data_IF_260830342052
#
_entry.id   IF_260830342052
#
_cell.length_a   1.000
_cell.length_b   1.000
_cell.length_c   1.000
_cell.angle_alpha   90.00
_cell.angle_beta   90.00
_cell.angle_gamma   90.00
#
_symmetry.space_group_name_H-M   'P 1'
#
loop_
_entity.id
_entity.type
_entity.pdbx_description
1 polymer ?
#
# COMPACT_ATOMS: atom_id res chain seq x y z
N UNK A 1 22.82 28.86 2.93
CA UNK A 1 21.79 27.69 2.18
C UNK A 1 21.57 28.72 1.03
N UNK A 2 21.48 27.50 -0.07
CA UNK A 2 21.07 27.17 -1.18
C UNK A 2 19.58 27.93 -1.19
N UNK A 3 19.36 28.45 -2.27
CA UNK A 3 17.47 28.21 -3.06
C UNK A 3 17.34 27.36 -2.92
N UNK A 4 17.66 26.38 -3.78
CA UNK A 4 16.89 25.28 -3.83
C UNK A 4 16.98 24.37 -2.47
N UNK A 5 17.93 24.60 -1.92
CA UNK A 5 17.98 24.08 -0.55
C UNK A 5 16.83 24.41 0.24
N UNK A 6 16.75 25.59 0.79
CA UNK A 6 15.10 26.07 0.93
C UNK A 6 13.72 25.96 0.35
N UNK A 7 13.94 25.51 -1.36
CA UNK A 7 12.65 25.11 -1.57
C UNK A 7 12.29 23.24 -1.35
N UNK A 8 13.47 22.71 -1.26
CA UNK A 8 13.33 21.37 -0.83
C UNK A 8 12.97 21.14 0.71
N UNK A 9 13.50 21.66 1.62
CA UNK A 9 12.81 21.92 2.53
C UNK A 9 11.78 22.49 3.24
N UNK A 10 11.07 23.77 2.66
CA UNK A 10 9.86 24.16 2.40
C UNK A 10 8.69 22.89 2.44
N UNK A 11 8.93 21.93 0.95
CA UNK A 11 8.10 21.27 0.89
C UNK A 11 8.11 19.70 1.07
N UNK A 12 9.03 19.47 2.18
CA UNK A 12 8.94 18.08 2.70
C UNK A 12 8.41 18.71 4.25
N UNK A 13 8.38 19.82 4.56
CA UNK A 13 7.71 20.53 5.77
C UNK A 13 6.19 20.74 5.36
N UNK A 14 5.86 21.20 4.16
CA UNK A 14 4.14 21.28 3.72
C UNK A 14 4.00 19.88 3.30
N UNK A 15 4.77 19.01 2.86
CA UNK A 15 4.09 17.24 2.45
C UNK A 15 3.94 16.67 3.59
N UNK A 16 4.73 16.64 4.95
CA UNK A 16 4.55 16.15 6.22
C UNK A 16 3.18 16.58 6.71
N UNK A 17 2.96 17.66 7.09
CA UNK A 17 1.70 18.29 7.45
C UNK A 17 0.93 17.97 6.60
N UNK A 18 0.45 17.99 5.69
CA UNK A 18 -0.52 17.30 4.58
C UNK A 18 -0.56 15.77 5.03
N UNK A 19 0.64 15.12 5.35
CA UNK A 19 0.37 13.61 5.19
C UNK A 19 -0.41 13.79 6.89
N UNK A 20 0.53 14.11 7.83
CA UNK A 20 -0.16 14.10 9.21
C UNK A 20 -1.59 14.76 9.28
N UNK A 21 -1.32 15.94 8.80
CA UNK A 21 -3.20 16.39 9.58
C UNK A 21 -4.26 15.75 8.42
N UNK A 22 -3.96 15.53 7.70
CA UNK A 22 -4.91 14.97 6.24
C UNK A 22 -5.19 13.28 7.08
N UNK A 23 -4.43 12.79 7.26
CA UNK A 23 -4.63 11.41 7.74
C UNK A 23 -5.58 11.83 9.05
N UNK A 24 -4.70 12.35 9.73
CA UNK A 24 -5.62 12.72 11.15
C UNK A 24 -7.30 13.26 11.09
N UNK A 25 -7.17 14.00 10.29
CA UNK A 25 -8.63 14.50 9.64
C UNK A 25 -9.38 13.17 8.90
N UNK A 26 -9.13 12.57 8.10
CA UNK A 26 -9.53 11.34 7.43
C UNK A 26 -9.74 10.09 8.42
N UNK A 27 -8.99 9.70 9.82
CA UNK A 27 -9.45 8.98 10.70
C UNK A 27 -10.55 9.40 11.41
N UNK A 28 -10.33 10.59 11.97
CA UNK A 28 -11.53 11.21 12.61
C UNK A 28 -13.12 11.56 12.25
N UNK A 29 -12.78 11.94 10.63
CA UNK A 29 -14.56 11.91 9.26
C UNK A 29 -14.76 10.19 9.97
N UNK A 30 -13.85 9.48 9.25
CA UNK A 30 -14.23 8.17 9.34
C UNK A 30 -14.95 7.35 11.12
N UNK A 31 -14.20 8.11 12.14
CA UNK A 31 -14.27 7.46 13.34
C UNK A 31 -16.36 8.00 13.60
N UNK A 32 -16.40 9.55 13.17
CA UNK A 32 -17.41 10.16 13.55
C UNK A 32 -18.74 10.00 12.63
N UNK A 33 -18.54 9.47 11.61
CA UNK A 33 -19.80 9.15 10.36
C UNK A 33 -20.20 8.09 10.81
N UNK A 34 -21.76 8.02 11.44
CA UNK A 34 -22.26 6.88 11.77
C UNK A 34 -22.67 5.68 10.80
N UNK A 35 -22.56 4.87 10.63
CA UNK A 35 -22.80 3.72 10.18
C UNK A 35 -24.40 3.58 9.79
N UNK A 36 -25.21 4.13 9.00
CA UNK A 36 -26.23 3.92 8.82
C UNK A 36 -27.46 2.67 8.57
N UNK A 37 -26.00 2.13 7.85
CA UNK A 37 -27.17 0.65 7.60
C UNK A 37 -26.27 -0.71 8.36
N UNK A 38 -27.39 -1.58 8.84
CA UNK A 38 -27.27 -2.82 9.53
C UNK A 38 -26.84 -3.96 8.49
N UNK A 39 -26.13 -3.94 7.76
CA UNK A 39 -25.85 -5.05 6.63
C UNK A 39 -26.04 -6.35 7.20
N UNK A 40 -26.63 -7.14 6.42
CA UNK A 40 -26.54 -8.56 7.22
C UNK A 40 -25.27 -8.83 6.37
N UNK A 41 -24.59 -9.85 7.29
CA UNK A 41 -22.55 -10.25 6.86
C UNK A 41 -23.10 -11.63 6.38
N UNK A 42 -22.62 -11.96 5.80
CA UNK A 42 -22.18 -13.34 5.38
C UNK A 42 -21.93 -14.03 6.94
N UNK A 43 -22.33 -15.27 6.89
CA UNK A 43 -21.93 -16.32 8.20
C UNK A 43 -20.71 -15.83 9.00
N UNK A 44 -21.07 -15.28 9.73
CA UNK A 44 -19.42 -15.06 10.11
C UNK A 44 -18.97 -15.74 11.47
N UNK A 45 -17.53 -16.32 11.59
CA UNK A 45 -17.31 -16.95 13.02
C UNK A 45 -17.67 -16.39 14.33
N UNK A 46 -18.59 -16.95 14.84
CA UNK A 46 -19.43 -16.84 16.09
C UNK A 46 -18.48 -16.67 17.07
N UNK A 47 -17.37 -16.97 17.27
CA UNK A 47 -16.05 -16.99 18.20
C UNK A 47 -15.50 -16.07 18.12
N UNK A 48 -14.75 -15.18 18.94
CA UNK A 48 -13.74 -13.96 18.95
C UNK A 48 -12.23 -14.89 18.31
N UNK A 49 -11.70 -15.94 18.45
CA UNK A 49 -10.93 -16.52 18.30
C UNK A 49 -11.22 -17.12 16.21
N UNK A 50 -12.17 -16.96 15.85
CA UNK A 50 -12.44 -17.43 14.79
C UNK A 50 -12.76 -16.40 13.77
N UNK A 51 -12.84 -14.84 14.73
CA UNK A 51 -12.94 -13.65 13.78
C UNK A 51 -11.81 -13.34 13.57
N UNK A 52 -10.55 -13.23 14.98
CA UNK A 52 -9.08 -13.05 14.89
C UNK A 52 -8.61 -13.87 13.37
N UNK A 53 -8.81 -15.06 13.42
CA UNK A 53 -8.40 -16.42 12.21
C UNK A 53 -9.08 -15.37 11.11
N UNK A 54 -10.29 -14.74 10.44
CA UNK A 54 -10.58 -14.31 9.40
C UNK A 54 -9.69 -13.41 9.34
N UNK A 55 -9.88 -12.17 10.09
CA UNK A 55 -9.27 -11.16 9.93
C UNK A 55 -7.60 -10.87 9.24
N UNK A 56 -6.99 -12.19 9.86
CA UNK A 56 -5.47 -12.19 9.46
C UNK A 56 -5.35 -13.07 8.38
N UNK A 57 -6.56 -13.80 7.90
CA UNK A 57 -6.06 -14.70 6.57
C UNK A 57 -6.87 -13.60 5.39
N UNK A 58 -7.47 -12.53 5.68
CA UNK A 58 -7.70 -11.37 5.13
C UNK A 58 -6.71 -10.31 4.64
N UNK A 59 -5.83 -9.52 6.24
CA UNK A 59 -5.44 -9.08 5.96
C UNK A 59 -3.65 -9.32 5.32
N UNK A 60 -3.14 -10.66 5.78
CA UNK A 60 -1.59 -11.06 5.40
C UNK A 60 -1.96 -11.55 4.55
N UNK A 61 -3.00 -12.37 3.63
CA UNK A 61 -2.87 -13.38 2.60
C UNK A 61 -4.45 -12.93 1.87
N UNK A 62 -5.10 -12.09 2.15
CA UNK A 62 -6.22 -11.36 1.06
C UNK A 62 -6.89 -12.79 0.61
N UNK A 63 -7.18 -13.80 1.41
CA UNK A 63 -8.04 -14.53 0.92
C UNK A 63 -9.22 -14.82 0.50
N UNK A 64 -10.30 -13.73 0.61
CA UNK A 64 -11.29 -13.52 -0.08
C UNK A 64 -10.80 -13.04 -1.45
N UNK A 65 -10.02 -12.47 -1.96
CA UNK A 65 -9.42 -11.83 -3.07
C UNK A 65 -9.20 -13.11 -3.86
N UNK A 66 -8.03 -14.11 -3.62
CA UNK A 66 -7.83 -15.95 -3.51
C UNK A 66 -8.66 -16.07 -4.17
N UNK A 67 -9.70 -16.33 -3.21
CA UNK A 67 -11.28 -17.30 -4.04
C UNK A 67 -11.93 -16.86 -5.40
N UNK A 68 -11.62 -15.02 -5.23
CA UNK A 68 -12.65 -14.74 -6.05
C UNK A 68 -11.52 -14.49 -7.60
N UNK A 69 -10.32 -14.09 -7.44
CA UNK A 69 -9.29 -13.39 -8.54
C UNK A 69 -8.34 -13.62 -8.43
N UNK A 70 -8.08 -15.39 -8.57
CA UNK A 70 -6.46 -15.58 -8.22
C UNK A 70 -5.49 -14.65 -9.28
N UNK A 71 -5.57 -13.84 -10.59
CA UNK A 71 -4.65 -13.27 -11.03
C UNK A 71 -4.34 -12.05 -10.30
N UNK A 72 -5.62 -11.01 -10.06
CA UNK A 72 -5.15 -10.30 -8.80
C UNK A 72 -4.54 -10.49 -7.97
N UNK A 73 -5.14 -11.32 -7.67
CA UNK A 73 -4.53 -11.54 -6.00
C UNK A 73 -3.00 -11.87 -6.28
N UNK A 74 -2.23 -12.85 -7.23
CA UNK A 74 -1.00 -13.62 -7.59
C UNK A 74 0.04 -11.75 -7.86
N UNK A 75 -0.74 -11.03 -8.85
CA UNK A 75 -0.23 -9.27 -9.16
C UNK A 75 -0.50 -8.68 -7.71
N UNK A 76 -0.98 -8.59 -6.87
CA UNK A 76 -1.74 -7.79 -5.88
C UNK A 76 -0.32 -8.27 -4.64
N UNK A 77 -0.38 -9.60 -4.40
CA UNK A 77 0.66 -10.07 -3.45
C UNK A 77 2.30 -9.65 -3.82
N UNK A 78 2.35 -10.04 -5.60
CA UNK A 78 3.65 -9.81 -5.84
C UNK A 78 3.96 -8.46 -5.26
N UNK A 79 3.50 -7.12 -5.41
CA UNK A 79 3.26 -5.55 -5.33
C UNK A 79 3.66 -5.54 -3.91
N UNK A 80 2.53 -6.15 -3.16
CA UNK A 80 2.82 -5.91 -1.59
C UNK A 80 3.75 -6.53 -0.88
N UNK A 81 4.71 -7.57 -1.02
CA UNK A 81 6.01 -8.36 -1.09
C UNK A 81 6.61 -7.54 -1.41
N UNK A 82 6.81 -7.48 -2.47
CA UNK A 82 8.15 -6.64 -3.06
C UNK A 82 8.34 -5.00 -2.72
N UNK A 83 7.35 -4.15 -2.19
CA UNK A 83 6.64 -3.01 -1.89
C UNK A 83 7.19 -3.05 -0.12
N UNK A 84 7.23 -4.25 0.63
CA UNK A 84 7.17 -4.42 1.83
C UNK A 84 9.11 -4.50 2.00
N UNK A 85 9.78 -5.33 0.94
CA UNK A 85 11.16 -5.30 0.90
C UNK A 85 11.83 -4.12 0.87
N UNK A 86 11.26 -3.25 -0.23
CA UNK A 86 11.68 -1.79 -0.98
C UNK A 86 11.59 -0.95 0.67
N UNK A 87 10.38 -0.90 1.31
CA UNK A 87 10.49 -0.04 2.36
C UNK A 87 11.54 -0.56 3.67
N UNK A 88 11.75 -1.56 3.83
CA UNK A 88 12.67 -2.44 4.44
C UNK A 88 14.32 -1.93 4.59
N UNK A 89 14.62 -1.96 2.74
CA UNK A 89 15.65 -1.32 2.34
C UNK A 89 15.87 0.06 2.70
N UNK A 90 14.67 0.62 2.40
CA UNK A 90 14.79 2.30 2.92
C UNK A 90 15.02 2.43 4.48
N UNK A 91 14.65 1.77 4.87
CA UNK A 91 15.12 1.69 6.75
C UNK A 91 16.37 1.86 6.94
N UNK A 92 17.05 1.64 6.17
CA UNK A 92 18.56 1.45 6.42
C UNK A 92 18.99 3.23 6.52
N UNK A 93 18.23 3.87 6.40
CA UNK A 93 18.83 5.14 6.54
C UNK A 93 18.19 5.91 7.45
N UNK A 94 17.21 5.15 8.44
CA UNK A 94 16.83 5.76 9.55
C UNK A 94 17.31 4.76 10.79
N UNK A 95 18.13 4.31 10.80
CA UNK A 95 18.72 3.18 11.53
C UNK A 95 20.34 3.18 11.50
N UNK A 96 21.41 3.67 12.97
CA UNK A 96 22.44 3.37 13.28
C UNK A 96 22.87 2.92 14.27
N UNK A 97 23.71 1.45 14.65
CA UNK A 97 23.91 0.86 13.34
C UNK A 97 22.65 0.50 12.92
N UNK A 98 23.16 -0.30 11.12
CA UNK A 98 21.89 -0.71 10.54
C UNK A 98 21.85 -1.84 10.98
N UNK A 99 20.39 -2.60 11.68
CA UNK A 99 20.26 -3.62 12.01
C UNK A 99 20.25 -4.70 11.12
N UNK A 100 20.71 -6.18 12.21
CA UNK A 100 20.79 -7.10 11.11
C UNK A 100 20.16 -7.50 10.42
N UNK A 101 18.73 -7.44 10.71
CA UNK A 101 17.86 -8.21 9.95
C UNK A 101 17.66 -7.53 8.35
N UNK A 102 17.81 -5.96 8.64
CA UNK A 102 17.98 -5.12 7.18
C UNK A 102 19.07 -5.65 6.98
N UNK A 103 20.13 -5.59 7.41
CA UNK A 103 21.43 -5.71 6.57
C UNK A 103 21.30 -6.59 5.92
N UNK A 104 20.80 -7.81 5.87
CA UNK A 104 20.47 -9.00 5.21
C UNK A 104 19.51 -8.70 4.00
N UNK A 105 18.56 -8.25 4.21
CA UNK A 105 17.44 -7.70 3.22
C UNK A 105 18.20 -7.21 2.33
N UNK A 106 18.79 -6.45 2.44
CA UNK A 106 20.14 -5.36 1.47
C UNK A 106 20.28 -6.37 0.03
N UNK A 107 20.71 -7.34 -0.23
CA UNK A 107 20.77 -7.67 -1.97
C UNK A 107 19.70 -7.67 -2.30
N UNK A 108 18.44 -8.16 -1.68
CA UNK A 108 17.43 -8.68 -2.55
C UNK A 108 16.20 -7.25 -2.69
N UNK A 109 17.02 -5.99 -2.31
CA UNK A 109 15.91 -4.88 -2.44
C UNK A 109 16.07 -4.14 -4.11
N UNK A 110 17.01 -4.54 -4.68
CA UNK A 110 17.15 -4.15 -6.44
C UNK A 110 15.79 -5.16 -7.10
N UNK A 111 16.01 -6.60 -7.04
CA UNK A 111 15.05 -7.63 -7.62
C UNK A 111 13.88 -7.28 -6.51
N UNK A 112 13.66 -6.77 -5.90
CA UNK A 112 12.07 -6.41 -5.29
C UNK A 112 11.89 -5.53 -6.08
N UNK A 113 12.88 -4.24 -6.39
CA UNK A 113 12.20 -2.94 -7.03
C UNK A 113 11.46 -3.75 -8.32
N UNK A 114 12.58 -4.32 -9.17
CA UNK A 114 11.91 -4.97 -10.45
C UNK A 114 10.55 -5.78 -9.85
N UNK A 115 10.16 -6.34 -9.20
CA UNK A 115 8.64 -7.26 -8.79
C UNK A 115 7.93 -6.38 -8.31
N UNK A 116 8.34 -5.23 -7.86
CA UNK A 116 7.18 -4.30 -7.55
C UNK A 116 6.75 -3.42 -9.15
N UNK A 117 7.55 -3.26 -9.93
CA UNK A 117 7.15 -2.05 -10.99
C UNK A 117 6.15 -3.34 -11.94
N UNK A 118 6.77 -4.48 -12.00
CA UNK A 118 6.15 -6.06 -12.50
C UNK A 118 4.49 -6.06 -11.81
N UNK A 119 4.65 -5.91 -10.89
CA UNK A 119 3.49 -6.25 -10.06
C UNK A 119 2.45 -5.03 -10.20
N UNK A 120 2.81 -3.52 -10.29
CA UNK A 120 2.20 -2.59 -10.52
C UNK A 120 1.79 -2.62 -11.74
N UNK A 121 2.53 -2.48 -12.98
CA UNK A 121 2.70 -2.68 -13.86
C UNK A 121 1.11 -3.45 -14.31
N UNK A 122 1.19 -4.81 -14.12
CA UNK A 122 0.29 -5.27 -14.36
C UNK A 122 -1.15 -5.19 -14.04
N UNK A 123 -0.98 -4.74 -12.10
CA UNK A 123 -1.89 -4.13 -11.96
C UNK A 123 -2.77 -3.14 -12.78
N UNK A 124 -1.88 -2.07 -13.05
CA UNK A 124 -2.24 -0.67 -14.10
C UNK A 124 -2.81 -1.46 -15.07
N UNK A 125 -2.42 -2.34 -15.72
CA UNK A 125 -2.97 -3.00 -17.12
C UNK A 125 -4.01 -3.62 -16.44
N UNK A 126 -4.37 -4.08 -15.43
CA UNK A 126 -5.89 -4.70 -15.27
C UNK A 126 -6.76 -3.41 -15.11
N UNK A 127 -6.31 -2.30 -14.40
CA UNK A 127 -7.14 -0.92 -14.58
C UNK A 127 -7.38 -0.52 -15.41
N UNK A 128 -6.69 -0.41 -16.54
CA UNK A 128 -7.14 0.09 -17.93
C UNK A 128 -7.93 -0.59 -18.57
N UNK A 129 -7.11 -2.26 -19.01
CA UNK A 129 -8.09 -2.99 -20.02
C UNK A 129 -9.09 -3.86 -19.28
N UNK A 130 -9.80 -3.82 -18.20
CA UNK A 130 -10.52 -4.64 -17.58
C UNK A 130 -11.80 -3.47 -17.50
N UNK A 131 -13.15 -3.34 -18.34
CA UNK A 131 -14.35 -2.87 -17.90
C UNK A 131 -14.77 -2.41 -17.21
N UNK A 132 -15.00 -3.25 -16.42
CA UNK A 132 -15.64 -3.20 -14.66
C UNK A 132 -14.97 -2.50 -14.17
N UNK A 133 -13.58 -2.77 -13.94
CA UNK A 133 -12.59 -2.03 -13.28
C UNK A 133 -12.38 -0.58 -13.66
N UNK A 134 -11.51 -0.08 -14.38
CA UNK A 134 -12.12 0.96 -15.66
C UNK A 134 -13.42 2.02 -15.29
N UNK A 135 -14.46 1.11 -14.94
CA UNK A 135 -15.68 2.18 -14.68
C UNK A 135 -15.72 2.69 -13.25
N UNK A 136 -15.20 1.94 -12.50
CA UNK A 136 -15.24 2.09 -11.04
C UNK A 136 -14.09 2.79 -10.93
N UNK A 137 -12.89 3.09 -11.48
CA UNK A 137 -11.60 4.04 -10.72
C UNK A 137 -12.21 5.56 -11.16
N UNK A 138 -11.16 5.87 -10.16
CA UNK A 138 -11.34 7.30 -9.62
C UNK A 138 -9.94 8.05 -10.60
N UNK A 139 -9.85 8.70 -11.04
CA UNK A 139 -8.58 9.95 -11.47
C UNK A 139 -7.58 9.71 -10.03
N UNK A 140 -7.83 9.81 -8.97
CA UNK A 140 -6.71 9.23 -8.01
C UNK A 140 -6.30 8.60 -7.83
N UNK A 141 -7.18 6.68 -8.23
CA UNK A 141 -6.29 5.90 -8.25
C UNK A 141 -5.04 5.98 -9.03
N UNK A 142 -5.43 6.65 -10.63
CA UNK A 142 -4.26 6.51 -11.33
C UNK A 142 -2.96 6.98 -10.55
N UNK A 143 -3.33 8.58 -10.64
CA UNK A 143 -2.33 8.91 -9.80
C UNK A 143 -1.62 8.48 -8.49
N UNK A 144 -2.37 7.87 -7.81
CA UNK A 144 -1.34 6.76 -6.67
C UNK A 144 -0.49 5.74 -7.65
N UNK A 145 -0.70 5.29 -8.40
CA UNK A 145 -0.36 4.07 -9.27
C UNK A 145 1.34 5.12 -9.84
N UNK A 146 0.56 6.05 -10.78
CA UNK A 146 1.71 6.46 -11.09
C UNK A 146 2.82 7.04 -10.26
N UNK A 147 2.38 7.55 -9.09
CA UNK A 147 3.54 8.13 -8.08
C UNK A 147 4.09 6.75 -7.62
N UNK A 148 3.67 5.71 -7.06
CA UNK A 148 4.19 4.22 -7.03
C UNK A 148 5.26 3.89 -7.93
N UNK A 149 5.09 4.09 -9.59
CA UNK A 149 6.22 4.08 -10.57
C UNK A 149 7.21 5.11 -10.49
N UNK A 150 7.17 6.12 -10.09
CA UNK A 150 7.99 7.26 -10.30
C UNK A 150 8.76 6.72 -8.89
N UNK A 151 8.57 6.22 -7.70
CA UNK A 151 8.84 5.71 -6.68
C UNK A 151 9.90 4.53 -6.90
N UNK A 152 9.39 3.54 -7.81
CA UNK A 152 9.79 2.34 -8.15
C UNK A 152 11.03 2.49 -9.01
N UNK A 153 11.25 3.37 -9.53
CA UNK A 153 12.66 4.11 -10.58
C UNK A 153 13.67 4.68 -10.03
N UNK A 154 13.30 5.52 -9.23
CA UNK A 154 14.28 6.43 -8.29
C UNK A 154 15.58 5.46 -7.49
#
# INVERSE_FOLDING_TARGET
MTFISVIFALAFYAATLILVGGLGFKIWQFWRTPAPLKIPVTPAPVTRLGVGVRIIKEVAFFASLFKSNKWTWMFGVLFHAALLVVVLRHLRYFTEPVWLPIALIQPFGVYAGFAMLAGLALLFARRLLVPRVRYITGFSDYLMLVLLFFIGFS
#
